data_IF_567244634504
#
_entry.id   IF_567244634504
#
_cell.length_a   1.000
_cell.length_b   1.000
_cell.length_c   1.000
_cell.angle_alpha   90.00
_cell.angle_beta   90.00
_cell.angle_gamma   90.00
#
_symmetry.space_group_name_H-M   'P 1'
#
loop_
_entity.id
_entity.type
_entity.pdbx_description
1 polymer ?
#
# COMPACT_ATOMS: atom_id res chain seq x y z
N UNK A 1 -4.09 14.33 32.27
CA UNK A 1 -5.46 14.94 31.01
C UNK A 1 -5.64 13.28 30.73
N UNK A 2 -7.03 13.10 29.70
CA UNK A 2 -7.56 12.00 29.67
C UNK A 2 -8.12 12.40 28.02
N UNK A 3 -7.72 11.52 27.34
CA UNK A 3 -8.24 11.62 25.70
C UNK A 3 -8.94 10.45 25.42
N UNK A 4 -10.13 10.66 24.61
CA UNK A 4 -10.54 9.23 23.85
C UNK A 4 -10.84 9.67 22.47
N UNK A 5 -10.34 8.82 21.71
CA UNK A 5 -10.54 9.25 20.07
C UNK A 5 -11.08 8.18 19.76
N UNK A 6 -12.36 8.55 18.50
CA UNK A 6 -12.95 7.98 18.26
C UNK A 6 -13.30 8.24 16.20
N UNK A 7 -12.73 7.39 15.75
CA UNK A 7 -12.65 7.32 14.39
C UNK A 7 -13.77 6.43 13.50
N UNK A 8 -13.48 7.11 12.04
CA UNK A 8 -14.17 6.29 11.37
C UNK A 8 -13.49 6.96 9.71
N UNK A 9 -12.70 5.92 9.31
CA UNK A 9 -12.19 6.55 8.07
C UNK A 9 -12.86 5.56 6.82
N UNK A 10 -13.04 6.08 5.50
CA UNK A 10 -13.27 5.20 4.43
C UNK A 10 -13.35 5.64 3.26
N UNK A 11 -13.62 4.52 2.30
CA UNK A 11 -13.39 5.24 0.85
C UNK A 11 -14.92 5.70 0.29
N UNK A 12 -15.40 6.30 -0.14
CA UNK A 12 -16.41 7.32 -1.01
C UNK A 12 -16.58 6.44 -1.83
N UNK A 13 -17.86 6.27 -2.18
CA UNK A 13 -18.66 5.61 -3.70
C UNK A 13 -18.18 6.91 -4.62
N UNK A 14 -17.98 8.15 -4.59
CA UNK A 14 -17.96 9.09 -5.21
C UNK A 14 -16.70 9.03 -5.77
N UNK A 15 -15.34 8.33 -5.25
CA UNK A 15 -13.74 8.07 -5.28
C UNK A 15 -14.20 7.38 -5.88
N UNK A 16 -14.34 5.55 -5.47
CA UNK A 16 -14.62 4.41 -6.49
C UNK A 16 -14.81 4.85 -7.83
N UNK A 17 -16.21 5.41 -8.17
CA UNK A 17 -16.53 6.19 -9.76
C UNK A 17 -15.79 6.34 -10.59
N UNK A 18 -15.04 7.29 -9.59
CA UNK A 18 -13.75 8.27 -10.35
C UNK A 18 -12.62 7.44 -10.76
N UNK A 19 -12.11 6.49 -9.82
CA UNK A 19 -11.24 5.55 -9.66
C UNK A 19 -11.47 4.40 -10.83
N UNK A 20 -12.45 4.10 -11.01
CA UNK A 20 -13.23 3.11 -12.28
C UNK A 20 -13.12 3.70 -13.65
N UNK A 21 -13.40 4.95 -13.43
CA UNK A 21 -13.10 5.44 -15.16
C UNK A 21 -11.78 6.06 -15.35
N UNK A 22 -11.37 6.00 -14.51
CA UNK A 22 -9.38 6.47 -14.81
C UNK A 22 -8.48 5.61 -16.26
N UNK A 23 -7.81 6.15 -16.44
CA UNK A 23 -7.31 5.09 -18.24
C UNK A 23 -6.39 4.35 -17.34
N UNK A 24 -5.69 4.56 -16.05
CA UNK A 24 -5.01 3.11 -15.42
C UNK A 24 -5.93 2.34 -14.89
N UNK A 25 -7.25 2.32 -14.22
CA UNK A 25 -8.42 1.31 -13.98
C UNK A 25 -8.72 0.35 -15.39
N UNK A 26 -9.23 1.36 -16.68
CA UNK A 26 -9.22 1.01 -18.18
C UNK A 26 -8.21 0.12 -18.20
N UNK A 27 -6.73 0.19 -18.15
CA UNK A 27 -5.70 -0.62 -18.93
C UNK A 27 -5.74 -1.73 -18.43
N UNK A 28 -6.05 -1.86 -16.74
CA UNK A 28 -6.27 -2.76 -15.29
C UNK A 28 -7.47 -3.80 -15.59
N UNK A 29 -8.49 -3.61 -16.35
CA UNK A 29 -9.44 -3.82 -16.82
C UNK A 29 -9.28 -4.75 -18.21
N UNK A 30 -8.73 -4.28 -18.76
CA UNK A 30 -8.18 -4.87 -20.07
C UNK A 30 -6.95 -5.97 -19.66
N UNK A 31 -5.99 -5.63 -18.98
CA UNK A 31 -5.12 -6.69 -18.70
C UNK A 31 -5.95 -8.05 -18.30
N UNK A 32 -6.66 -7.96 -17.39
CA UNK A 32 -7.39 -8.36 -16.36
C UNK A 32 -8.22 -9.84 -17.39
N UNK A 33 -8.88 -9.05 -18.37
CA UNK A 33 -8.96 -10.00 -19.05
C UNK A 33 -8.69 -10.71 -19.82
N UNK A 34 -7.38 -10.67 -19.88
CA UNK A 34 -6.03 -11.41 -20.68
C UNK A 34 -5.77 -12.49 -19.64
N UNK A 35 -6.42 -12.48 -18.42
CA UNK A 35 -5.64 -13.37 -17.47
C UNK A 35 -4.50 -12.29 -16.53
N UNK A 36 -4.16 -11.11 -16.88
CA UNK A 36 -3.12 -10.62 -16.55
C UNK A 36 -4.05 -9.47 -15.22
N UNK A 37 -3.50 -10.06 -14.00
CA UNK A 37 -3.90 -8.89 -12.59
C UNK A 37 -3.04 -8.55 -11.70
N UNK A 38 -1.82 -8.76 -12.43
CA UNK A 38 -0.51 -8.27 -11.29
C UNK A 38 -0.01 -7.29 -11.56
N UNK A 39 -0.28 -6.73 -12.70
CA UNK A 39 0.32 -6.20 -13.76
C UNK A 39 1.02 -4.43 -13.16
N UNK A 40 1.80 -3.65 -13.69
CA UNK A 40 1.77 -2.03 -12.77
C UNK A 40 0.04 -1.61 -12.69
N UNK A 41 -0.26 -1.38 -13.88
CA UNK A 41 -1.42 -0.99 -14.15
C UNK A 41 -2.90 -1.35 -12.77
N UNK A 42 -2.74 -2.70 -13.17
CA UNK A 42 -3.46 -3.22 -11.38
C UNK A 42 -2.87 -3.17 -10.36
N UNK A 43 -1.40 -3.15 -9.80
CA UNK A 43 -0.97 -2.49 -9.03
C UNK A 43 -0.75 -0.97 -8.24
N UNK A 44 -0.95 -0.02 -9.07
CA UNK A 44 -1.22 0.67 -8.97
C UNK A 44 -2.91 1.11 -8.74
N UNK A 45 -3.82 0.64 -9.29
CA UNK A 45 -5.21 0.88 -9.15
C UNK A 45 -5.51 0.33 -7.77
N UNK A 46 -5.21 -0.89 -7.47
CA UNK A 46 -5.15 -1.45 -6.24
C UNK A 46 -4.73 -0.75 -5.35
N UNK A 47 -3.53 0.01 -5.05
CA UNK A 47 -2.75 1.27 -4.00
C UNK A 47 -3.79 2.05 -4.17
N UNK A 48 -4.89 2.76 -5.36
CA UNK A 48 -5.11 3.89 -4.88
C UNK A 48 -6.12 3.58 -4.88
N UNK A 49 -7.45 3.12 -5.04
CA UNK A 49 -8.29 2.39 -5.06
C UNK A 49 -8.63 1.84 -3.28
N UNK A 50 -7.27 1.46 -2.07
CA UNK A 50 -7.36 1.87 -0.98
C UNK A 50 -6.85 3.08 -0.53
N UNK A 51 -6.43 4.31 -0.90
CA UNK A 51 -6.59 5.44 0.01
C UNK A 51 -8.03 6.19 0.26
N UNK A 52 -8.41 6.51 1.25
CA UNK A 52 -9.57 7.06 2.16
C UNK A 52 -9.63 8.60 2.13
N UNK A 53 -11.00 8.92 1.75
CA UNK A 53 -11.05 10.17 1.45
C UNK A 53 -12.23 10.88 2.84
N UNK A 54 -12.46 10.05 3.57
CA UNK A 54 -13.78 10.21 4.12
C UNK A 54 -13.33 9.88 5.58
N UNK A 55 -13.28 11.09 6.29
CA UNK A 55 -12.83 11.22 7.86
C UNK A 55 -13.63 11.82 8.99
N UNK A 56 -14.10 10.90 9.64
CA UNK A 56 -15.10 11.42 11.06
C UNK A 56 -13.93 11.30 11.79
N UNK A 57 -13.56 12.41 12.63
CA UNK A 57 -13.28 11.88 13.68
C UNK A 57 -13.70 12.62 14.88
N UNK A 58 -14.00 12.21 16.43
CA UNK A 58 -14.24 12.54 17.46
C UNK A 58 -13.41 12.27 18.93
N UNK A 59 -12.99 13.70 19.71
CA UNK A 59 -12.16 13.81 20.22
C UNK A 59 -13.12 14.51 21.77
N UNK A 60 -12.96 13.09 22.63
CA UNK A 60 -13.74 13.27 24.11
C UNK A 60 -12.09 13.85 25.00
N UNK A 61 -12.57 15.19 25.88
CA UNK A 61 -11.64 15.50 26.50
C UNK A 61 -11.59 15.62 28.07
N UNK A 62 -10.83 15.23 29.15
CA UNK A 62 -10.80 16.10 30.34
C UNK A 62 -9.65 16.32 30.84
N UNK A 63 -9.63 17.96 31.41
CA UNK A 63 -8.65 18.33 31.73
C UNK A 63 -6.96 18.16 31.37
N UNK A 64 -7.66 19.12 30.30
CA UNK A 64 -6.27 19.50 29.35
C UNK A 64 -5.22 20.62 29.86
N UNK A 65 -4.35 20.59 29.48
CA UNK A 65 -3.22 21.04 29.97
C UNK A 65 -3.61 22.58 29.03
N UNK A 66 -3.00 23.35 29.48
CA UNK A 66 -3.12 24.83 29.02
C UNK A 66 -2.29 24.86 27.03
N UNK A 67 -0.65 24.65 27.89
CA UNK A 67 0.03 24.13 26.90
C UNK A 67 -0.52 23.85 25.23
N UNK A 68 -1.38 22.19 25.53
CA UNK A 68 -2.29 21.75 24.49
C UNK A 68 -3.11 22.75 23.95
N UNK A 69 -4.30 23.45 24.87
CA UNK A 69 -4.87 24.33 24.13
C UNK A 69 -4.67 25.27 23.25
N UNK A 70 -3.05 26.16 23.76
CA UNK A 70 -2.83 27.00 23.03
C UNK A 70 -2.08 26.42 21.95
N UNK A 71 -1.32 25.44 21.70
CA UNK A 71 -0.71 24.68 20.81
C UNK A 71 -1.70 24.31 19.54
N UNK A 72 -2.94 24.06 19.86
CA UNK A 72 -4.03 23.77 18.88
C UNK A 72 -4.69 24.68 18.09
N UNK A 73 -4.96 26.16 19.34
CA UNK A 73 -5.47 27.14 19.18
C UNK A 73 -4.16 28.08 17.88
N UNK A 74 -3.11 27.65 17.67
CA UNK A 74 -2.35 28.63 16.97
C UNK A 74 -2.30 27.56 16.03
N UNK A 75 -2.56 26.24 15.47
CA UNK A 75 -2.69 25.78 14.60
C UNK A 75 -3.84 25.86 13.65
N UNK A 76 -4.87 25.99 14.46
CA UNK A 76 -5.74 26.42 13.82
C UNK A 76 -5.62 27.71 13.04
N UNK A 77 -5.49 28.98 14.14
CA UNK A 77 -5.19 30.09 13.56
C UNK A 77 -4.31 29.98 12.51
N UNK A 78 -2.92 29.54 12.39
CA UNK A 78 -2.42 29.47 11.15
C UNK A 78 -3.10 28.75 10.01
N UNK A 79 -3.79 27.86 10.36
CA UNK A 79 -4.77 27.11 8.94
C UNK A 79 -5.71 28.09 8.31
N UNK A 80 -6.77 29.19 9.75
CA UNK A 80 -7.20 30.22 9.14
C UNK A 80 -6.79 30.77 8.55
N UNK A 81 -5.80 31.67 9.05
CA UNK A 81 -5.24 32.45 7.72
C UNK A 81 -4.81 31.96 6.17
N UNK A 82 -4.50 30.46 6.31
CA UNK A 82 -3.88 30.51 5.40
C UNK A 82 -5.24 29.80 4.31
N UNK A 83 -6.61 30.06 4.48
CA UNK A 83 -7.65 29.60 3.94
C UNK A 83 -8.27 30.46 4.08
N UNK A 84 -7.90 31.53 4.39
CA UNK A 84 -8.93 33.09 4.89
C UNK A 84 -10.22 33.19 3.72
N UNK A 85 -9.76 33.07 2.61
CA UNK A 85 -10.83 33.00 1.38
C UNK A 85 -12.29 31.91 1.82
N UNK A 86 -11.68 31.02 1.99
CA UNK A 86 -12.31 28.91 2.01
C UNK A 86 -12.63 28.84 3.69
N UNK A 87 -13.26 29.77 4.25
CA UNK A 87 -13.24 29.49 5.80
C UNK A 87 -14.38 30.48 6.11
N UNK A 88 -15.78 29.64 6.79
CA UNK A 88 -16.50 30.12 7.56
C UNK A 88 -16.77 29.78 9.05
N UNK A 89 -16.99 30.48 9.98
CA UNK A 89 -16.57 30.52 11.51
C UNK A 89 -18.38 30.98 11.52
N UNK A 90 -18.82 30.30 13.01
CA UNK A 90 -19.91 30.31 13.64
C UNK A 90 -19.41 30.11 15.38
N UNK A 91 -19.57 31.50 15.62
CA UNK A 91 -19.42 31.17 17.09
C UNK A 91 -20.40 32.09 17.85
N UNK A 92 -21.62 32.05 16.80
CA UNK A 92 -22.76 32.62 17.84
C UNK A 92 -23.89 31.54 17.91
N UNK A 93 -23.86 30.80 16.94
CA UNK A 93 -25.33 29.10 17.03
C UNK A 93 -24.56 28.14 17.42
N UNK A 94 -23.34 28.23 17.77
CA UNK A 94 -22.49 27.09 18.00
C UNK A 94 -22.89 26.73 18.95
N UNK A 95 -23.43 25.41 19.37
CA UNK A 95 -24.13 25.02 21.07
C UNK A 95 -23.32 23.45 21.15
N UNK A 96 -21.63 23.44 21.00
CA UNK A 96 -21.11 21.94 21.14
C UNK A 96 -20.73 22.19 22.33
N UNK A 97 -20.73 20.49 22.37
CA UNK A 97 -20.06 19.75 24.24
C UNK A 97 -19.36 20.82 24.47
N UNK A 98 -18.65 20.60 25.84
CA UNK A 98 -17.54 21.53 26.22
C UNK A 98 -16.48 20.89 26.06
N UNK A 99 -16.84 19.70 26.11
CA UNK A 99 -15.43 18.39 26.35
C UNK A 99 -15.34 17.39 25.00
N UNK A 100 -16.09 18.52 23.86
CA UNK A 100 -15.76 17.47 22.55
C UNK A 100 -15.50 18.10 21.75
N UNK A 101 -14.58 17.27 20.99
CA UNK A 101 -14.23 17.87 19.17
C UNK A 101 -14.59 17.33 18.12
N UNK A 102 -15.48 17.54 16.94
CA UNK A 102 -15.76 16.87 16.07
C UNK A 102 -14.78 16.91 15.03
N UNK A 103 -14.24 16.29 14.24
CA UNK A 103 -13.65 16.47 12.92
C UNK A 103 -14.10 15.86 11.97
N UNK A 104 -14.59 16.15 10.78
CA UNK A 104 -15.14 15.61 9.61
C UNK A 104 -14.22 16.37 8.67
N UNK A 105 -13.47 15.28 7.75
CA UNK A 105 -12.95 15.85 6.25
C UNK A 105 -13.22 15.07 5.56
N UNK A 106 -13.88 15.83 4.30
CA UNK A 106 -14.06 14.65 3.28
C UNK A 106 -12.63 15.74 1.76
N UNK A 107 -12.42 14.65 1.30
CA UNK A 107 -11.53 15.08 -0.13
C UNK A 107 -12.94 15.18 -1.11
N UNK A 108 -12.42 15.55 -2.15
CA UNK A 108 -12.90 15.35 -3.40
C UNK A 108 -12.70 13.98 -4.03
N UNK A 109 -13.16 13.24 -5.10
CA UNK A 109 -12.88 12.19 -5.55
C UNK A 109 -11.20 11.86 -5.86
N UNK A 110 -10.43 12.87 -6.54
CA UNK A 110 -9.44 12.80 -7.03
C UNK A 110 -8.18 13.49 -5.92
N UNK A 111 -8.68 13.84 -4.71
CA UNK A 111 -8.02 13.74 -3.63
C UNK A 111 -7.22 15.41 -3.36
N UNK A 112 -7.50 15.99 -4.29
CA UNK A 112 -6.85 17.38 -5.13
C UNK A 112 -7.41 19.01 -4.11
N UNK A 113 -8.53 18.66 -3.39
CA UNK A 113 -9.21 19.52 -2.82
C UNK A 113 -10.18 18.42 -1.57
N UNK A 114 -10.22 19.63 -0.42
CA UNK A 114 -11.22 18.60 0.69
C UNK A 114 -11.74 19.93 1.27
N UNK A 115 -13.08 19.38 1.77
CA UNK A 115 -13.65 20.52 3.02
C UNK A 115 -13.61 19.50 4.62
N UNK A 116 -13.10 21.02 5.16
CA UNK A 116 -13.36 20.16 7.02
C UNK A 116 -14.47 20.96 7.36
N UNK A 117 -14.91 20.03 8.57
CA UNK A 117 -16.27 20.93 9.29
C UNK A 117 -14.86 20.33 10.45
N UNK A 118 -15.32 21.64 11.38
CA UNK A 118 -14.68 21.12 12.92
C UNK A 118 -15.48 21.91 13.78
N UNK A 119 -16.31 21.23 14.93
CA UNK A 119 -16.59 20.97 15.57
C UNK A 119 -16.52 21.35 17.15
N UNK A 120 -15.72 22.52 17.78
CA UNK A 120 -14.99 22.94 18.79
C UNK A 120 -16.12 23.37 19.93
N UNK A 121 -15.83 23.41 21.31
CA UNK A 121 -16.70 23.72 22.17
C UNK A 121 -17.13 25.24 21.94
N UNK A 122 -16.55 26.08 21.50
CA UNK A 122 -16.61 27.47 21.47
C UNK A 122 -16.97 28.10 20.09
N UNK A 123 -16.88 26.85 18.98
CA UNK A 123 -17.14 27.65 17.68
C UNK A 123 -17.26 26.02 16.64
N UNK A 124 -17.78 26.63 15.68
CA UNK A 124 -18.04 25.67 14.82
C UNK A 124 -17.16 26.36 13.51
N UNK A 125 -16.08 25.87 12.63
CA UNK A 125 -15.50 25.67 11.51
C UNK A 125 -15.86 25.10 10.61
N UNK A 126 -16.04 26.06 9.27
CA UNK A 126 -15.90 25.18 8.00
C UNK A 126 -15.21 25.67 7.16
N UNK A 127 -13.94 24.77 6.35
CA UNK A 127 -13.08 25.05 5.11
C UNK A 127 -13.98 24.60 4.11
N UNK A 128 -14.13 24.82 2.88
CA UNK A 128 -14.78 24.77 1.75
C UNK A 128 -13.99 24.33 0.58
N UNK A 129 -13.48 23.38 -0.30
CA UNK A 129 -12.86 23.24 -1.13
C UNK A 129 -11.44 23.72 -1.12
N UNK A 130 -10.74 23.41 0.00
CA UNK A 130 -9.53 23.76 0.29
C UNK A 130 -8.77 22.43 -0.40
N UNK A 131 -8.17 23.50 -1.69
CA UNK A 131 -6.78 22.78 -2.01
C UNK A 131 -5.54 22.32 -1.61
N UNK A 132 -5.24 21.31 -2.01
CA UNK A 132 -3.79 20.54 -1.42
C UNK A 132 -3.28 20.25 -2.60
N UNK A 133 -1.58 20.68 -2.27
CA UNK A 133 -0.57 20.26 -3.19
C UNK A 133 -0.43 19.00 -3.20
N UNK A 134 -0.37 18.91 -4.23
CA UNK A 134 0.28 17.06 -4.69
C UNK A 134 1.66 16.60 -3.89
N UNK A 135 2.27 17.29 -3.33
CA UNK A 135 2.94 17.00 -2.45
C UNK A 135 3.01 16.70 -1.23
N UNK A 136 2.10 17.13 -0.67
CA UNK A 136 0.90 17.18 0.82
C UNK A 136 0.39 15.67 0.78
N UNK A 137 -0.65 15.99 -0.04
CA UNK A 137 -1.24 14.92 -0.57
C UNK A 137 -1.19 12.98 -0.17
N UNK A 138 -0.12 12.78 -0.73
CA UNK A 138 0.08 11.68 0.12
C UNK A 138 0.72 11.46 1.90
N UNK A 139 0.17 12.80 2.29
CA UNK A 139 0.94 12.84 3.57
C UNK A 139 -0.23 12.95 5.08
N UNK A 140 -1.36 13.19 4.04
CA UNK A 140 -2.69 13.52 4.50
C UNK A 140 -3.85 12.93 4.36
N UNK A 141 -3.52 12.16 3.03
CA UNK A 141 -4.34 10.78 2.75
C UNK A 141 -4.25 9.63 3.72
N UNK A 142 -5.06 8.81 4.45
CA UNK A 142 -4.24 7.53 4.85
C UNK A 142 -4.66 6.37 3.65
N UNK A 143 -3.90 5.54 3.62
CA UNK A 143 -4.08 3.94 3.65
C UNK A 143 -4.02 3.30 4.63
N UNK A 144 -4.45 2.16 4.40
CA UNK A 144 -4.52 0.92 5.49
C UNK A 144 -3.54 -0.34 5.60
N UNK A 145 -2.40 0.23 4.92
CA UNK A 145 -1.27 -1.04 4.66
C UNK A 145 -0.15 -0.43 4.68
N UNK A 146 -0.25 1.24 3.96
CA UNK A 146 1.28 1.82 3.47
C UNK A 146 0.95 3.47 4.86
N UNK A 147 2.21 3.98 5.31
CA UNK A 147 2.30 4.71 6.15
C UNK A 147 2.67 5.99 5.37
N UNK A 148 2.20 6.92 5.66
CA UNK A 148 2.40 8.60 4.78
C UNK A 148 3.77 8.84 4.29
N UNK A 149 5.12 8.23 4.69
CA UNK A 149 6.34 8.51 4.19
C UNK A 149 6.86 7.68 3.48
N UNK A 150 5.92 6.50 2.96
CA UNK A 150 6.06 5.06 2.35
C UNK A 150 5.36 5.95 1.01
N UNK A 151 4.05 6.19 1.29
CA UNK A 151 3.14 6.91 0.36
C UNK A 151 3.84 8.53 -0.72
N UNK A 152 4.48 8.74 0.21
CA UNK A 152 5.66 10.03 -0.23
C UNK A 152 6.37 9.31 -1.15
N UNK A 153 7.03 8.59 -1.17
CA UNK A 153 8.48 8.12 -1.27
C UNK A 153 7.56 7.26 -2.75
N UNK A 154 6.61 6.86 -2.71
CA UNK A 154 5.97 6.32 -3.60
C UNK A 154 5.56 7.08 -5.11
N UNK A 155 5.16 8.23 -4.84
CA UNK A 155 4.31 9.36 -5.45
C UNK A 155 6.52 9.88 -6.03
N UNK A 156 6.86 10.27 -4.92
CA UNK A 156 8.45 10.62 -5.62
C UNK A 156 8.95 9.54 -6.70
N UNK A 157 9.09 8.10 -6.27
CA UNK A 157 9.77 7.61 -7.34
C UNK A 157 9.19 7.10 -8.56
N UNK A 158 7.20 7.55 -8.55
CA UNK A 158 6.67 7.41 -9.25
C UNK A 158 6.05 5.73 -9.63
N UNK A 159 5.58 6.02 -8.24
CA UNK A 159 4.90 4.66 -8.07
C UNK A 159 6.34 2.99 -8.18
N UNK A 160 7.16 3.52 -7.92
CA UNK A 160 8.38 2.58 -8.27
C UNK A 160 9.13 2.72 -6.92
N UNK A 161 8.83 3.02 -5.86
CA UNK A 161 9.50 2.90 -4.44
C UNK A 161 9.91 1.76 -4.00
N UNK A 162 8.46 0.46 -4.57
CA UNK A 162 9.70 -0.86 -4.75
C UNK A 162 9.31 -1.41 -5.93
N UNK A 163 10.63 -1.37 -6.64
CA UNK A 163 11.08 -2.36 -7.62
C UNK A 163 10.10 -3.33 -8.14
N UNK A 164 9.42 -3.99 -8.63
CA UNK A 164 8.52 -5.25 -8.35
C UNK A 164 9.04 -6.17 -10.03
N UNK A 165 9.30 -7.35 -9.67
CA UNK A 165 9.55 -7.85 -11.25
C UNK A 165 7.81 -9.00 -10.82
N UNK A 166 7.15 -8.99 -12.71
CA UNK A 166 5.90 -9.47 -12.15
C UNK A 166 5.55 -10.37 -13.19
N UNK A 167 5.34 -11.63 -13.37
CA UNK A 167 5.28 -12.33 -14.07
C UNK A 167 4.07 -13.05 -13.70
N UNK A 168 2.59 -12.74 -14.69
CA UNK A 168 1.51 -13.42 -15.19
C UNK A 168 1.15 -14.04 -16.20
N UNK A 169 -0.40 -14.13 -16.41
CA UNK A 169 -0.44 -15.28 -17.59
C UNK A 169 0.01 -15.12 -18.68
N UNK A 170 0.53 -14.05 -19.36
CA UNK A 170 0.88 -13.94 -20.65
C UNK A 170 1.56 -12.34 -20.44
N UNK A 171 2.10 -11.77 -19.90
CA UNK A 171 3.04 -10.81 -19.59
C UNK A 171 3.98 -11.24 -18.44
N UNK A 172 5.34 -10.77 -18.81
CA UNK A 172 6.47 -10.11 -17.65
C UNK A 172 6.58 -8.67 -17.54
N UNK A 173 6.76 -8.41 -16.38
CA UNK A 173 6.84 -7.15 -15.78
C UNK A 173 8.66 -7.25 -15.34
N UNK A 174 9.05 -5.85 -15.77
CA UNK A 174 10.53 -6.34 -15.08
C UNK A 174 10.57 -5.28 -14.15
N UNK A 175 12.02 -5.12 -13.41
CA UNK A 175 11.83 -3.75 -12.13
C UNK A 175 11.97 -2.00 -12.75
N UNK A 176 12.01 -2.27 -13.95
CA UNK A 176 12.23 -0.49 -14.37
C UNK A 176 10.85 -0.86 -15.40
N UNK A 177 10.33 -1.29 -15.22
CA UNK A 177 8.74 -1.34 -15.58
C UNK A 177 8.24 -1.67 -17.07
N UNK A 178 8.97 -2.42 -17.51
CA UNK A 178 8.69 -2.87 -18.80
C UNK A 178 8.56 -4.59 -18.60
N UNK A 179 6.89 -4.11 -19.56
CA UNK A 179 6.14 -5.16 -20.01
C UNK A 179 6.51 -6.11 -21.49
N UNK A 180 6.57 -7.31 -21.54
CA UNK A 180 7.07 -7.78 -22.59
C UNK A 180 5.84 -9.37 -22.68
N UNK A 181 5.67 -9.88 -23.70
CA UNK A 181 4.78 -11.03 -23.85
C UNK A 181 6.01 -12.27 -23.59
N UNK A 182 5.23 -13.47 -22.30
CA UNK A 182 5.96 -14.47 -22.06
C UNK A 182 5.15 -15.69 -22.10
N UNK A 183 5.62 -16.98 -22.68
CA UNK A 183 5.27 -18.64 -22.41
C UNK A 183 6.32 -19.17 -21.94
N UNK A 184 6.25 -19.51 -20.44
CA UNK A 184 6.89 -20.37 -20.04
C UNK A 184 7.06 -21.61 -20.36
N UNK A 185 5.74 -22.29 -20.69
CA UNK A 185 5.92 -23.62 -20.77
C UNK A 185 5.90 -24.58 -20.10
N UNK A 186 6.66 -25.91 -20.03
CA UNK A 186 7.22 -27.00 -18.59
C UNK A 186 8.25 -26.88 -18.32
N UNK A 187 8.98 -25.88 -18.77
CA UNK A 187 10.78 -25.70 -18.57
C UNK A 187 10.78 -24.44 -17.31
N UNK A 188 11.79 -25.10 -16.67
CA UNK A 188 11.74 -23.68 -15.54
C UNK A 188 12.76 -22.69 -15.96
N UNK A 189 11.96 -21.54 -15.66
CA UNK A 189 12.87 -20.65 -16.32
C UNK A 189 13.38 -19.41 -14.98
N UNK A 190 14.49 -18.70 -15.48
CA UNK A 190 14.76 -18.21 -13.86
C UNK A 190 14.30 -16.92 -14.38
N UNK A 191 13.27 -16.25 -13.59
CA UNK A 191 12.29 -14.94 -13.69
C UNK A 191 13.52 -14.06 -12.79
N UNK A 192 14.35 -14.03 -11.47
CA UNK A 192 15.44 -13.34 -10.87
C UNK A 192 16.32 -14.54 -10.13
N UNK A 193 17.43 -13.93 -10.23
CA UNK A 193 19.08 -14.68 -10.18
C UNK A 193 19.72 -13.26 -9.03
N UNK A 194 20.10 -13.83 -8.25
CA UNK A 194 20.75 -12.59 -6.93
C UNK A 194 22.47 -13.11 -7.96
N UNK A 195 23.12 -12.12 -8.63
CA UNK A 195 24.19 -12.01 -9.15
C UNK A 195 25.32 -10.91 -8.29
N UNK A 196 25.99 -11.41 -7.47
CA UNK A 196 27.03 -10.24 -6.57
C UNK A 196 27.88 -9.52 -8.05
N UNK A 197 27.99 -8.39 -7.40
CA UNK A 197 28.76 -7.25 -8.68
C UNK A 197 30.74 -7.68 -8.55
N UNK A 198 30.78 -8.45 -9.15
CA UNK A 198 32.72 -8.87 -9.53
C UNK A 198 32.93 -7.18 -9.09
N UNK A 199 34.08 -7.16 -8.38
CA UNK A 199 35.12 -6.10 -8.38
C UNK A 199 36.33 -6.22 -9.91
N UNK A 200 35.91 -5.30 -10.92
CA UNK A 200 36.80 -5.61 -12.52
C UNK A 200 38.40 -5.35 -11.65
N UNK A 201 38.82 -4.85 -10.66
CA UNK A 201 39.75 -5.11 -10.43
C UNK A 201 40.46 -5.80 -8.97
N UNK A 202 39.39 -6.35 -8.67
CA UNK A 202 39.66 -8.01 -7.80
C UNK A 202 40.39 -8.78 -8.09
N UNK A 203 42.37 -9.20 -7.70
CA UNK A 203 42.67 -10.28 -8.83
C UNK A 203 42.58 -11.19 -7.71
N UNK A 204 41.56 -10.91 -6.57
CA UNK A 204 41.23 -12.50 -5.71
C UNK A 204 40.03 -12.91 -5.63
N UNK A 205 39.69 -14.11 -6.30
CA UNK A 205 38.57 -14.84 -6.09
C UNK A 205 38.05 -14.17 -4.92
N UNK A 206 36.90 -13.60 -5.07
CA UNK A 206 35.87 -13.73 -3.96
C UNK A 206 35.19 -15.16 -3.43
N UNK A 207 35.80 -16.25 -3.16
CA UNK A 207 35.67 -17.22 -2.22
C UNK A 207 35.01 -17.09 -1.23
N UNK A 208 34.74 -15.41 -0.88
CA UNK A 208 33.93 -15.83 1.06
C UNK A 208 33.21 -14.41 0.44
N UNK A 209 32.12 -15.22 -1.21
CA UNK A 209 30.74 -14.84 -1.26
C UNK A 209 29.71 -15.68 -0.28
N UNK A 210 29.57 -14.66 0.75
CA UNK A 210 28.56 -15.99 1.68
C UNK A 210 27.13 -16.23 0.33
N UNK A 211 27.54 -18.10 0.68
CA UNK A 211 26.70 -18.25 -0.01
C UNK A 211 25.03 -18.83 0.23
N UNK A 212 25.11 -18.11 1.63
CA UNK A 212 23.34 -17.69 2.33
C UNK A 212 23.06 -16.24 1.45
N UNK A 213 23.45 -15.80 0.64
CA UNK A 213 22.79 -14.99 0.12
C UNK A 213 22.11 -15.18 -1.13
N UNK A 214 22.54 -16.00 -1.61
CA UNK A 214 21.67 -17.10 -3.11
C UNK A 214 20.79 -16.63 -3.48
N UNK A 215 19.74 -16.02 -3.47
CA UNK A 215 18.70 -16.11 -4.09
C UNK A 215 18.20 -16.21 -5.61
N UNK A 216 17.43 -17.06 -5.67
CA UNK A 216 16.86 -17.11 -7.06
C UNK A 216 15.30 -17.58 -7.20
N UNK A 217 14.82 -17.33 -8.29
CA UNK A 217 13.42 -17.08 -8.59
C UNK A 217 12.96 -17.78 -9.31
N UNK A 218 12.30 -19.13 -9.97
CA UNK A 218 12.45 -20.06 -11.28
C UNK A 218 10.57 -20.12 -10.90
N UNK A 219 10.10 -19.97 -12.34
CA UNK A 219 8.74 -20.12 -12.63
C UNK A 219 8.41 -21.17 -14.00
N UNK A 220 7.54 -21.77 -14.25
CA UNK A 220 7.15 -22.59 -15.33
C UNK A 220 5.78 -22.40 -15.13
N UNK A 221 4.66 -22.88 -16.66
CA UNK A 221 3.48 -22.86 -16.45
C UNK A 221 2.96 -24.46 -15.56
N UNK A 222 1.94 -23.87 -14.54
CA UNK A 222 1.61 -25.18 -14.88
C UNK A 222 0.82 -26.30 -15.42
N UNK A 223 0.15 -27.41 -15.33
CA UNK A 223 -0.87 -27.86 -16.19
C UNK A 223 -1.59 -27.36 -17.05
N UNK A 224 -2.16 -26.43 -16.80
CA UNK A 224 -2.51 -24.90 -17.20
C UNK A 224 -1.42 -24.25 -17.21
N UNK A 225 -1.87 -23.50 -18.88
CA UNK A 225 -0.99 -22.24 -19.02
C UNK A 225 -1.40 -20.81 -18.21
N UNK A 226 -2.42 -21.17 -17.38
CA UNK A 226 -3.09 -19.69 -16.97
C UNK A 226 -2.46 -20.03 -15.33
N UNK A 227 -1.91 -20.99 -14.78
CA UNK A 227 -1.78 -21.21 -13.65
C UNK A 227 0.24 -21.32 -13.75
N UNK A 228 1.02 -20.95 -12.16
CA UNK A 228 1.96 -20.88 -12.64
C UNK A 228 2.26 -21.42 -11.45
N UNK A 229 3.75 -22.52 -11.52
CA UNK A 229 4.53 -23.09 -10.25
C UNK A 229 5.69 -22.06 -10.49
N UNK A 230 6.00 -22.08 -8.98
CA UNK A 230 7.20 -21.41 -8.82
C UNK A 230 7.76 -22.05 -7.50
N UNK A 231 9.31 -21.77 -7.72
CA UNK A 231 10.07 -22.43 -7.21
C UNK A 231 10.95 -21.00 -6.53
N UNK A 232 11.23 -20.74 -5.43
CA UNK A 232 12.29 -19.70 -4.91
C UNK A 232 13.14 -20.80 -4.39
N UNK A 233 14.60 -20.37 -4.80
CA UNK A 233 15.93 -21.20 -4.15
C UNK A 233 16.25 -19.75 -3.31
N UNK A 234 16.57 -20.48 -1.89
CA UNK A 234 16.85 -19.46 -0.95
C UNK A 234 18.34 -20.33 -0.27
N UNK A 235 19.93 -19.96 -0.68
CA UNK A 235 21.07 -21.12 -0.46
C UNK A 235 20.21 -22.48 -0.45
N UNK A 236 20.51 -23.33 0.52
CA UNK A 236 20.13 -24.79 0.54
C UNK A 236 18.68 -24.82 0.54
N UNK A 237 17.63 -24.18 0.80
CA UNK A 237 16.34 -24.10 1.05
C UNK A 237 15.63 -23.76 -0.06
N UNK A 238 14.40 -24.89 -0.88
CA UNK A 238 13.58 -24.81 -1.64
C UNK A 238 12.39 -24.33 -1.30
N UNK A 239 11.46 -23.49 -1.81
CA UNK A 239 10.47 -23.33 -1.09
C UNK A 239 10.10 -23.24 -2.42
N UNK A 240 9.07 -24.76 -2.66
CA UNK A 240 7.81 -24.79 -3.97
C UNK A 240 6.79 -24.86 -4.26
N UNK A 241 6.09 -23.81 -4.82
CA UNK A 241 4.66 -23.34 -4.89
C UNK A 241 3.98 -23.77 -5.72
N UNK A 242 2.45 -24.72 -5.75
CA UNK A 242 2.31 -25.24 -6.49
C UNK A 242 0.57 -24.82 -6.86
N UNK A 243 -0.35 -24.56 -7.70
CA UNK A 243 -1.41 -23.87 -8.00
C UNK A 243 -2.43 -25.71 -7.22
N UNK A 244 -3.29 -24.87 -6.58
CA UNK A 244 -4.81 -26.09 -6.29
C UNK A 244 -6.13 -25.63 -6.53
N UNK A 245 -6.83 -26.52 -7.02
CA UNK A 245 -7.93 -26.60 -7.31
C UNK A 245 -9.19 -25.50 -6.08
N UNK A 246 -9.92 -24.78 -7.01
CA UNK A 246 -11.00 -24.19 -6.57
C UNK A 246 -10.62 -22.95 -5.75
N UNK A 247 -10.88 -23.11 -4.15
CA UNK A 247 -10.58 -22.17 -3.05
C UNK A 247 -9.73 -22.43 -2.43
N UNK A 248 -8.67 -23.48 -2.36
CA UNK A 248 -8.10 -24.00 -1.71
C UNK A 248 -6.61 -23.13 -1.72
N UNK A 249 -5.91 -23.08 -0.54
CA UNK A 249 -4.44 -22.54 -0.50
C UNK A 249 -3.55 -22.84 -1.79
N UNK A 250 -2.41 -22.56 -2.38
CA UNK A 250 -1.54 -22.89 -3.03
C UNK A 250 -1.08 -24.06 -2.12
N UNK A 251 -0.20 -25.49 -2.57
CA UNK A 251 0.53 -26.83 -2.14
C UNK A 251 1.76 -25.43 -1.93
N UNK A 252 2.43 -25.51 -0.48
CA UNK A 252 3.15 -24.88 -0.38
C UNK A 252 4.56 -25.90 -0.18
N UNK A 253 5.40 -26.37 -0.68
CA UNK A 253 6.36 -27.44 -0.30
C UNK A 253 7.85 -27.21 -0.07
N UNK A 254 8.59 -26.84 1.67
CA UNK A 254 9.84 -26.61 2.00
C UNK A 254 10.80 -27.86 1.86
N UNK A 255 11.78 -27.79 0.81
CA UNK A 255 12.90 -28.84 0.39
C UNK A 255 11.77 -30.01 0.50
N UNK A 256 11.26 -30.42 0.06
CA UNK A 256 10.16 -31.38 -0.59
C UNK A 256 8.95 -31.97 0.63
N UNK A 257 8.84 -31.23 1.57
CA UNK A 257 8.40 -31.78 2.67
C UNK A 257 6.91 -30.23 2.57
N UNK A 258 5.52 -30.91 2.74
CA UNK A 258 4.42 -29.80 2.75
C UNK A 258 4.43 -29.20 4.24
N UNK A 259 4.50 -27.85 3.41
CA UNK A 259 3.68 -26.38 4.99
C UNK A 259 2.89 -26.27 4.58
N UNK A 260 2.37 -26.19 5.78
CA UNK A 260 0.83 -25.81 6.17
C UNK A 260 0.49 -24.17 6.05
N UNK A 261 -0.11 -23.52 4.92
CA UNK A 261 -0.59 -22.64 4.89
C UNK A 261 -2.00 -21.89 4.68
N UNK A 262 -2.52 -20.78 5.09
CA UNK A 262 -3.98 -20.33 5.46
C UNK A 262 -4.10 -19.25 4.62
N UNK A 263 -5.56 -19.44 4.16
CA UNK A 263 -5.70 -17.87 3.87
C UNK A 263 -6.40 -17.30 4.30
N UNK A 264 -6.56 -17.42 5.77
CA UNK A 264 -7.22 -16.34 6.90
C UNK A 264 -6.62 -15.69 7.61
N UNK A 265 -5.34 -16.14 7.60
CA UNK A 265 -4.76 -15.80 8.57
C UNK A 265 -3.20 -15.50 8.06
N UNK A 266 -1.99 -15.24 8.35
CA UNK A 266 -0.45 -15.04 7.81
C UNK A 266 0.02 -16.50 8.88
N UNK A 267 0.76 -17.21 7.59
CA UNK A 267 1.30 -18.38 7.72
C UNK A 267 2.94 -18.45 7.54
N UNK A 268 3.48 -18.65 8.80
CA UNK A 268 4.83 -18.62 8.79
C UNK A 268 5.71 -19.70 8.14
N UNK A 269 6.74 -20.05 7.71
CA UNK A 269 7.31 -21.12 7.11
C UNK A 269 8.91 -20.80 8.19
N UNK A 270 9.26 -22.15 8.72
CA UNK A 270 10.28 -22.12 9.58
C UNK A 270 11.16 -23.49 8.32
N UNK A 271 12.52 -23.07 9.06
CA UNK A 271 13.76 -24.16 8.27
C UNK A 271 13.64 -25.08 9.71
N UNK A 272 14.96 -25.99 9.51
CA UNK A 272 14.69 -27.22 10.65
C UNK A 272 15.57 -26.64 12.28
N UNK A 273 15.80 -25.48 12.19
CA UNK A 273 16.16 -25.15 13.37
C UNK A 273 15.61 -24.13 13.71
N UNK A 274 14.42 -23.85 13.12
CA UNK A 274 13.12 -22.97 13.80
C UNK A 274 13.18 -21.38 13.35
N UNK A 275 14.13 -21.35 12.58
CA UNK A 275 14.29 -19.96 12.06
C UNK A 275 13.37 -19.57 11.24
N UNK A 276 12.56 -18.71 10.99
CA UNK A 276 11.75 -17.93 9.65
C UNK A 276 12.28 -17.66 8.32
N UNK A 277 12.04 -18.48 7.52
CA UNK A 277 12.08 -18.43 6.01
C UNK A 277 11.57 -17.42 5.46
N UNK A 278 9.83 -17.68 5.31
CA UNK A 278 9.14 -16.85 4.80
C UNK A 278 7.63 -16.39 5.20
N UNK A 279 6.89 -16.02 5.59
CA UNK A 279 5.78 -15.16 6.00
C UNK A 279 4.72 -14.91 4.63
N UNK A 280 3.51 -15.36 4.69
CA UNK A 280 2.63 -15.89 3.63
C UNK A 280 1.45 -15.72 3.77
#
# INVERSE_FOLDING_TARGET
AQIQLKGKMQQSQARRQYLENSPLAQKCKQQMQQGNSVQYACRNVTLRANLLDQYRMSAHFEKIPDFWKNATYKAYAAMRYAAYQYVSEDFISAHNPANQIEINANFAPDLRSFNLTLAAPLFTTQFKNMRVNQYVTPLIVMHPEYTPDQLLANYLFREQQFPTCVVDNSLAQTFDNKSYPIKLGKCWHAMFHYTPKEDPNSSESSDDDDDDDECSVLARDASSSTEKEVMIVLGEYNIHMQPTSGDSPAKVLVNGQDASVSKSHLSELYDQDGETLAQM
#
